data_IF_871023421429
#
_entry.id   IF_871023421429
#
_cell.length_a   1.000
_cell.length_b   1.000
_cell.length_c   1.000
_cell.angle_alpha   90.00
_cell.angle_beta   90.00
_cell.angle_gamma   90.00
#
_symmetry.space_group_name_H-M   'P 1'
#
loop_
_entity.id
_entity.type
_entity.pdbx_description
1 polymer ?
#
# COMPACT_ATOMS: atom_id res chain seq x y z
N UNK A 1 23.11 -51.68 -28.61
CA UNK A 1 21.64 -51.47 -27.76
C UNK A 1 21.99 -50.52 -26.67
N UNK A 2 23.64 -49.90 -26.25
CA UNK A 2 23.57 -49.42 -24.91
C UNK A 2 23.49 -47.59 -25.34
N UNK A 3 23.20 -47.38 -26.89
CA UNK A 3 23.15 -45.63 -26.30
C UNK A 3 21.85 -45.01 -26.78
N UNK A 4 20.93 -45.92 -26.18
CA UNK A 4 19.00 -45.38 -26.40
C UNK A 4 18.87 -45.39 -24.98
N UNK A 5 19.68 -46.03 -23.96
CA UNK A 5 19.39 -46.19 -22.43
C UNK A 5 20.45 -44.80 -21.89
N UNK A 6 21.02 -44.29 -22.49
CA UNK A 6 21.73 -43.20 -21.75
C UNK A 6 21.11 -41.81 -22.30
N UNK A 7 20.11 -41.75 -23.25
CA UNK A 7 19.39 -40.73 -23.27
C UNK A 7 18.60 -40.80 -23.08
N UNK A 8 17.63 -41.64 -22.13
CA UNK A 8 16.39 -42.06 -21.23
C UNK A 8 16.82 -41.12 -20.16
N UNK A 9 17.57 -41.51 -19.37
CA UNK A 9 18.40 -41.27 -17.90
C UNK A 9 18.71 -39.71 -17.79
N UNK A 10 19.15 -39.28 -19.01
CA UNK A 10 19.37 -38.11 -18.64
C UNK A 10 18.07 -36.99 -18.67
N UNK A 11 16.94 -37.27 -19.76
CA UNK A 11 15.96 -36.59 -19.55
C UNK A 11 15.02 -36.87 -18.52
N UNK A 12 14.94 -38.16 -17.40
CA UNK A 12 14.02 -37.96 -16.64
C UNK A 12 14.78 -37.12 -15.49
N UNK A 13 16.32 -37.49 -15.10
CA UNK A 13 17.02 -36.54 -14.36
C UNK A 13 16.99 -34.86 -14.24
N UNK A 14 16.66 -34.61 -15.59
CA UNK A 14 15.92 -33.20 -16.18
C UNK A 14 15.22 -32.70 -15.36
N UNK A 15 14.30 -33.71 -15.66
CA UNK A 15 12.31 -33.17 -15.52
C UNK A 15 12.31 -33.02 -14.27
N UNK A 16 12.95 -34.42 -13.41
CA UNK A 16 12.76 -34.47 -11.69
C UNK A 16 13.66 -32.84 -11.44
N UNK A 17 14.63 -32.09 -11.68
CA UNK A 17 15.10 -31.22 -11.13
C UNK A 17 14.50 -29.99 -11.73
N UNK A 18 13.64 -30.07 -12.29
CA UNK A 18 12.56 -28.97 -13.07
C UNK A 18 11.72 -28.75 -11.62
N UNK A 19 11.02 -30.19 -11.77
CA UNK A 19 9.61 -30.18 -10.54
C UNK A 19 10.56 -29.78 -9.39
N UNK A 20 11.78 -29.70 -8.91
CA UNK A 20 12.75 -29.40 -7.71
C UNK A 20 12.78 -27.63 -7.08
N UNK A 21 12.42 -27.67 -8.33
CA UNK A 21 12.38 -25.43 -8.13
C UNK A 21 10.77 -25.15 -7.65
N UNK A 22 10.99 -26.12 -6.33
CA UNK A 22 9.88 -25.08 -5.41
C UNK A 22 9.57 -23.85 -5.83
N UNK A 23 8.40 -23.06 -5.83
CA UNK A 23 7.88 -21.44 -6.08
C UNK A 23 9.07 -20.90 -4.89
N UNK A 24 9.44 -20.10 -5.38
CA UNK A 24 10.16 -18.94 -4.01
C UNK A 24 9.37 -18.69 -3.39
N UNK A 25 7.86 -18.84 -3.35
CA UNK A 25 7.05 -18.16 -2.31
C UNK A 25 7.15 -19.29 -1.03
N UNK A 26 7.78 -20.80 -1.30
CA UNK A 26 7.73 -21.32 0.22
C UNK A 26 9.04 -20.52 1.41
N UNK A 27 9.59 -19.80 0.90
CA UNK A 27 11.19 -19.21 1.71
C UNK A 27 10.59 -17.98 2.57
N UNK A 28 9.55 -17.46 2.13
CA UNK A 28 9.12 -16.64 3.39
C UNK A 28 8.11 -17.01 4.55
N UNK A 29 7.79 -18.39 4.52
CA UNK A 29 6.67 -19.07 5.74
C UNK A 29 5.37 -18.14 5.50
N UNK A 30 5.07 -17.75 4.98
CA UNK A 30 3.75 -16.79 5.05
C UNK A 30 2.75 -17.37 4.29
N UNK A 31 1.91 -18.18 5.29
CA UNK A 31 0.47 -18.97 4.83
C UNK A 31 -0.28 -17.74 3.95
N UNK A 32 -0.77 -18.12 2.99
CA UNK A 32 -2.19 -17.75 2.31
C UNK A 32 -3.05 -16.62 3.38
N UNK A 33 -3.00 -15.98 3.52
CA UNK A 33 -4.27 -14.17 4.29
C UNK A 33 -3.15 -14.51 5.72
N UNK A 34 -2.09 -14.68 6.06
CA UNK A 34 -1.15 -14.01 6.86
C UNK A 34 -0.58 -13.04 6.48
N UNK A 35 -1.75 -12.27 7.25
CA UNK A 35 -0.70 -10.71 7.11
C UNK A 35 0.53 -10.68 8.16
N UNK A 36 1.98 -10.17 7.28
CA UNK A 36 2.64 -10.64 8.52
C UNK A 36 2.86 -9.63 9.33
N UNK A 37 3.42 -10.30 10.81
CA UNK A 37 3.33 -9.74 12.03
C UNK A 37 3.79 -8.07 11.88
N UNK A 38 4.51 -7.93 10.93
CA UNK A 38 5.43 -6.38 10.50
C UNK A 38 4.19 -5.39 10.69
N UNK A 39 2.87 -4.88 10.54
CA UNK A 39 2.27 -4.14 10.78
C UNK A 39 2.16 -3.26 12.55
N UNK A 40 3.15 -3.50 12.90
CA UNK A 40 3.25 -2.80 14.13
C UNK A 40 4.54 -1.49 14.38
N UNK A 41 3.39 -0.36 15.08
CA UNK A 41 4.56 1.38 14.69
C UNK A 41 5.81 0.98 15.10
N UNK A 42 6.11 0.25 15.67
CA UNK A 42 7.43 -0.26 16.02
C UNK A 42 8.41 -1.29 15.03
N UNK A 43 7.53 -1.86 13.83
CA UNK A 43 8.68 -2.46 13.06
C UNK A 43 8.29 -1.31 11.71
N UNK A 44 7.83 -0.42 11.46
CA UNK A 44 7.27 0.92 11.03
C UNK A 44 8.86 1.56 11.22
N UNK A 45 8.73 1.84 12.09
CA UNK A 45 9.79 2.56 12.93
C UNK A 45 11.19 2.09 12.63
N UNK A 46 11.57 1.07 12.90
CA UNK A 46 12.49 0.25 12.80
C UNK A 46 13.10 0.37 11.46
N UNK A 47 11.97 0.48 10.16
CA UNK A 47 12.29 0.22 8.70
C UNK A 47 12.51 1.55 8.50
N UNK A 48 11.81 2.54 8.90
CA UNK A 48 12.68 3.86 8.56
C UNK A 48 13.41 4.30 8.78
N UNK A 49 14.02 3.96 10.33
CA UNK A 49 15.04 4.41 10.60
C UNK A 49 16.50 3.54 10.17
N UNK A 50 16.37 2.68 9.31
CA UNK A 50 17.28 1.59 8.60
C UNK A 50 17.29 2.32 7.00
N UNK A 51 16.19 3.04 6.31
CA UNK A 51 16.20 3.43 5.31
C UNK A 51 17.00 5.05 5.03
N UNK A 52 16.22 5.57 6.41
CA UNK A 52 17.22 7.26 6.94
C UNK A 52 18.72 6.73 6.81
N UNK A 53 19.29 5.73 7.88
CA UNK A 53 20.82 5.33 7.99
C UNK A 53 21.27 4.75 6.25
N UNK A 54 20.74 4.47 5.63
CA UNK A 54 20.89 4.24 4.18
C UNK A 54 21.19 5.47 3.06
N UNK A 55 19.94 6.31 3.18
CA UNK A 55 20.52 7.73 2.66
C UNK A 55 21.22 8.42 3.27
N UNK A 56 21.48 8.31 4.71
CA UNK A 56 22.37 9.37 4.92
C UNK A 56 24.00 8.86 4.67
N UNK A 57 23.92 7.48 4.71
CA UNK A 57 25.22 6.95 3.77
C UNK A 57 25.29 8.00 2.76
N UNK A 58 24.94 7.46 1.90
CA UNK A 58 24.83 8.25 0.29
C UNK A 58 24.83 9.40 0.28
N UNK A 59 24.17 10.41 1.37
CA UNK A 59 24.41 11.91 1.38
C UNK A 59 26.17 11.97 2.08
N UNK A 60 26.39 11.15 2.34
CA UNK A 60 27.91 11.90 3.15
C UNK A 60 29.01 11.24 2.29
N UNK A 61 28.40 9.67 1.40
CA UNK A 61 29.63 9.39 0.40
C UNK A 61 29.77 10.56 -1.13
N UNK A 62 28.12 11.12 -1.26
CA UNK A 62 28.13 11.84 -2.64
C UNK A 62 28.39 13.55 -1.90
N UNK A 63 29.00 13.66 -0.77
CA UNK A 63 29.25 15.09 -0.47
C UNK A 63 28.15 16.06 -0.29
N UNK A 64 26.91 15.10 -0.45
CA UNK A 64 25.55 16.00 -0.38
C UNK A 64 25.02 16.57 0.69
N UNK A 65 24.95 18.11 0.55
CA UNK A 65 24.21 18.44 2.25
C UNK A 65 23.19 18.13 2.05
N UNK A 66 22.24 17.66 3.10
CA UNK A 66 20.46 17.39 3.30
C UNK A 66 19.96 18.94 3.92
N UNK A 67 18.93 19.33 3.18
CA UNK A 67 18.28 20.44 3.56
C UNK A 67 17.83 20.71 4.83
N UNK A 68 18.10 21.63 5.51
CA UNK A 68 17.45 21.72 7.10
C UNK A 68 16.15 21.27 7.54
N UNK A 69 15.80 20.55 8.61
CA UNK A 69 13.64 20.22 8.31
C UNK A 69 12.89 21.46 8.14
N UNK A 70 11.82 20.99 7.57
CA UNK A 70 11.22 22.04 7.12
C UNK A 70 10.82 22.61 8.54
N UNK A 71 10.21 24.00 8.00
CA UNK A 71 9.44 25.07 9.30
C UNK A 71 7.93 23.99 10.04
N UNK A 72 7.23 24.15 10.97
CA UNK A 72 6.12 23.50 11.46
C UNK A 72 5.34 23.99 10.51
N UNK A 73 5.13 25.61 10.09
CA UNK A 73 4.30 25.75 9.17
C UNK A 73 4.57 25.28 7.82
N UNK A 74 5.65 24.95 7.12
CA UNK A 74 5.42 24.22 5.68
C UNK A 74 5.23 22.64 6.02
N UNK A 75 5.75 22.23 7.32
CA UNK A 75 5.43 20.78 7.94
C UNK A 75 3.46 20.65 8.20
N UNK A 76 2.96 21.52 8.34
CA UNK A 76 1.77 21.70 8.80
C UNK A 76 0.79 21.54 7.42
N UNK A 77 1.62 22.58 6.48
CA UNK A 77 0.47 22.47 4.81
C UNK A 77 0.57 21.40 4.10
N UNK A 78 2.01 20.82 4.24
CA UNK A 78 2.89 19.64 3.31
C UNK A 78 1.34 18.34 3.79
N UNK A 79 2.09 18.23 5.27
CA UNK A 79 0.32 16.87 6.11
C UNK A 79 -0.71 17.06 5.28
N UNK A 80 -1.70 18.23 5.23
CA UNK A 80 -3.02 18.47 5.14
C UNK A 80 -2.53 18.21 3.59
N UNK A 81 -1.73 18.69 2.55
CA UNK A 81 -2.10 18.71 1.21
C UNK A 81 -1.73 16.93 0.66
N UNK A 82 -0.91 16.50 1.52
CA UNK A 82 -0.32 15.24 1.04
C UNK A 82 -1.45 14.09 1.62
N UNK A 83 -2.26 14.23 2.80
CA UNK A 83 -2.90 13.52 3.17
C UNK A 83 -4.18 13.58 3.07
N UNK A 84 -5.31 14.50 3.09
CA UNK A 84 -6.47 14.85 3.09
C UNK A 84 -6.64 16.19 1.88
N UNK A 85 -5.41 15.78 0.71
CA UNK A 85 -5.46 17.13 -0.67
C UNK A 85 -6.51 18.91 -0.37
N UNK A 86 -6.27 19.10 0.98
CA UNK A 86 -6.07 20.30 1.14
C UNK A 86 -5.72 21.37 2.27
N UNK A 87 -5.67 22.36 1.89
CA UNK A 87 -4.74 23.02 2.77
C UNK A 87 -5.48 23.04 4.71
N UNK A 88 -4.96 23.69 5.47
CA UNK A 88 -5.34 23.62 7.06
C UNK A 88 -6.50 24.91 6.95
N UNK A 89 -7.25 24.42 7.30
CA UNK A 89 -7.82 25.90 7.66
C UNK A 89 -7.26 26.93 9.07
N UNK A 90 -8.09 28.13 9.31
CA UNK A 90 -7.19 29.04 10.13
C UNK A 90 -6.80 28.76 11.29
N UNK A 91 -8.03 27.96 12.60
CA UNK A 91 -7.82 27.40 13.14
C UNK A 91 -7.30 26.11 13.47
N UNK A 92 -6.81 25.19 12.54
CA UNK A 92 -6.34 24.34 12.55
C UNK A 92 -4.62 24.59 12.51
N UNK A 93 -4.67 25.55 11.59
CA UNK A 93 -3.36 26.20 11.37
C UNK A 93 -2.42 26.63 13.19
N UNK A 94 -3.78 27.67 13.64
CA UNK A 94 -3.15 28.36 14.79
C UNK A 94 -3.21 27.45 15.95
N UNK A 95 -4.25 26.63 16.18
CA UNK A 95 -4.34 25.37 17.14
C UNK A 95 -2.25 24.43 16.55
N UNK A 96 -2.01 24.31 16.21
CA UNK A 96 -0.85 22.99 15.63
C UNK A 96 0.27 24.33 15.88
N UNK A 97 0.11 25.34 15.59
CA UNK A 97 1.95 26.48 15.54
C UNK A 97 1.64 26.94 17.01
N UNK A 98 0.71 27.36 17.74
CA UNK A 98 1.12 27.80 19.12
C UNK A 98 0.96 26.18 19.95
N UNK A 99 1.11 25.70 19.34
CA UNK A 99 1.35 23.92 20.22
C UNK A 99 2.87 23.88 20.78
N UNK A 100 2.77 23.70 21.74
CA UNK A 100 4.39 23.48 22.20
C UNK A 100 5.12 21.86 22.48
N UNK A 101 3.77 21.03 22.14
CA UNK A 101 4.13 19.80 22.26
C UNK A 101 5.37 19.18 21.60
N UNK A 102 5.97 18.71 22.17
CA UNK A 102 6.96 17.78 21.15
C UNK A 102 6.52 17.28 20.18
N UNK A 103 5.25 16.06 20.80
CA UNK A 103 4.88 15.19 19.67
C UNK A 103 3.89 15.35 18.52
N UNK A 104 3.78 17.08 18.14
CA UNK A 104 2.50 17.92 17.73
C UNK A 104 2.51 17.54 16.25
N UNK A 105 3.94 17.14 15.62
CA UNK A 105 3.56 16.80 14.53
C UNK A 105 3.38 15.00 14.30
N UNK A 106 3.47 14.16 15.36
CA UNK A 106 3.27 12.82 14.86
C UNK A 106 1.77 12.35 15.43
N UNK A 107 1.36 13.54 16.19
CA UNK A 107 -0.45 14.09 16.23
C UNK A 107 -1.08 14.59 15.33
N UNK A 108 -0.67 15.34 14.68
CA UNK A 108 -1.27 15.88 13.62
C UNK A 108 -0.99 14.52 12.40
N UNK A 109 0.06 14.15 12.07
CA UNK A 109 -0.08 12.95 11.38
C UNK A 109 -1.16 11.47 12.13
N UNK A 110 -1.30 10.91 12.64
CA UNK A 110 -2.47 10.36 13.17
C UNK A 110 -3.51 10.68 13.16
N UNK A 111 -3.66 11.73 13.36
CA UNK A 111 -5.24 12.49 13.63
C UNK A 111 -5.65 12.89 11.72
N UNK A 112 -5.05 13.01 10.95
CA UNK A 112 -4.81 13.18 9.25
C UNK A 112 -5.29 11.97 9.20
N UNK A 113 -4.60 10.94 9.22
CA UNK A 113 -5.00 9.70 8.86
C UNK A 113 -6.02 8.61 9.14
N UNK A 114 -6.67 9.24 10.65
CA UNK A 114 -7.45 8.83 10.85
C UNK A 114 -8.70 9.44 10.38
N UNK A 115 -8.66 10.77 9.47
CA UNK A 115 -9.86 11.22 9.45
C UNK A 115 -10.72 10.71 8.09
N UNK A 116 -11.78 11.49 7.87
CA UNK A 116 -13.02 11.33 7.00
C UNK A 116 -12.29 12.03 5.42
N UNK A 117 -11.59 12.75 5.71
CA UNK A 117 -10.79 13.81 4.31
C UNK A 117 -9.70 12.56 3.75
N UNK A 118 -8.58 11.95 4.34
CA UNK A 118 -7.96 11.04 4.31
C UNK A 118 -8.88 9.99 3.62
N UNK A 119 -9.71 9.15 3.69
CA UNK A 119 -10.49 8.33 3.49
C UNK A 119 -10.94 9.10 1.67
N UNK A 120 -11.49 9.58 2.03
CA UNK A 120 -11.90 10.57 0.93
C UNK A 120 -10.91 10.86 -0.36
N UNK A 121 -9.58 11.46 0.25
CA UNK A 121 -8.72 11.91 -0.29
C UNK A 121 -8.00 10.31 -1.08
N UNK A 122 -7.77 9.34 -0.18
CA UNK A 122 -6.85 8.60 -1.23
C UNK A 122 -8.57 7.35 -1.88
N UNK A 123 -9.52 7.82 -1.53
CA UNK A 123 -10.67 7.06 -2.38
C UNK A 123 -10.50 7.81 -4.07
N UNK A 124 -10.08 9.29 -3.89
CA UNK A 124 -10.45 9.59 -5.61
C UNK A 124 -9.01 9.16 -6.02
N UNK A 125 -7.44 9.10 -5.05
CA UNK A 125 -6.42 8.49 -5.94
C UNK A 125 -7.02 6.93 -6.35
N UNK A 126 -7.87 5.98 -5.09
CA UNK A 126 -7.61 4.75 -5.72
C UNK A 126 -8.94 4.55 -6.78
N UNK A 127 -9.78 5.43 -7.08
CA UNK A 127 -10.79 5.60 -8.09
C UNK A 127 -10.41 6.18 -9.01
N UNK A 128 -9.53 7.10 -9.15
CA UNK A 128 -8.64 7.06 -10.86
C UNK A 128 -7.70 6.03 -11.19
N UNK A 129 -7.00 4.91 -10.01
CA UNK A 129 -6.23 4.06 -10.98
C UNK A 129 -7.13 3.03 -10.83
N UNK A 130 -7.83 2.73 -10.57
CA UNK A 130 -9.12 1.58 -10.68
C UNK A 130 -10.44 2.05 -11.63
N UNK A 131 -9.80 3.51 -12.27
CA UNK A 131 -11.01 3.89 -13.65
C UNK A 131 -12.48 3.48 -13.36
N UNK A 132 -12.72 3.53 -11.54
CA UNK A 132 -13.89 3.47 -11.27
C UNK A 132 -14.95 4.95 -11.85
N UNK A 133 -15.89 4.41 -12.24
CA UNK A 133 -17.15 5.33 -12.63
C UNK A 133 -18.26 4.90 -11.87
N UNK A 134 -19.23 5.97 -12.02
CA UNK A 134 -20.92 5.37 -11.41
C UNK A 134 -21.84 4.89 -12.47
N UNK A 135 -21.19 4.99 -14.04
CA UNK A 135 -22.32 4.22 -14.76
C UNK A 135 -21.05 3.30 -15.94
N UNK A 136 -21.46 1.74 -16.22
CA UNK A 136 -20.75 1.18 -17.18
C UNK A 136 -21.50 0.65 -17.71
N UNK A 137 -21.39 0.67 -18.99
CA UNK A 137 -22.18 0.24 -19.90
C UNK A 137 -24.21 0.87 -19.58
N UNK A 138 -24.66 -0.38 -19.34
CA UNK A 138 -26.15 0.05 -18.92
C UNK A 138 -26.34 -0.57 -17.08
N UNK A 139 -24.91 -0.16 -16.67
CA UNK A 139 -25.31 -0.76 -15.25
C UNK A 139 -24.76 0.38 -14.12
N UNK A 140 -25.25 0.50 -12.64
CA UNK A 140 -24.39 1.33 -11.75
C UNK A 140 -23.21 1.00 -11.50
N UNK A 141 -22.04 1.63 -11.32
CA UNK A 141 -21.26 1.80 -10.40
C UNK A 141 -21.05 1.80 -9.03
N UNK A 142 -22.21 2.49 -8.69
CA UNK A 142 -22.82 2.70 -7.59
C UNK A 142 -21.57 1.45 -6.43
N UNK A 143 -21.90 0.65 -6.10
CA UNK A 143 -21.47 -0.77 -5.44
C UNK A 143 -19.61 -1.08 -5.27
N UNK A 144 -19.75 -0.69 -6.48
CA UNK A 144 -17.83 -0.90 -6.65
C UNK A 144 -16.99 0.34 -6.28
N UNK A 145 -17.70 1.47 -6.57
CA UNK A 145 -17.26 2.72 -5.81
C UNK A 145 -17.68 2.60 -3.93
N UNK A 146 -18.37 2.28 -3.54
CA UNK A 146 -19.05 1.88 -2.52
C UNK A 146 -17.72 1.05 -1.82
N UNK A 147 -17.41 -0.21 -2.26
CA UNK A 147 -16.44 -1.02 -1.96
C UNK A 147 -15.24 -0.55 -1.94
N UNK A 148 -15.07 -0.01 -2.47
CA UNK A 148 -13.54 0.81 -2.38
C UNK A 148 -13.56 1.89 -1.15
N UNK A 149 -14.26 2.77 -1.03
CA UNK A 149 -14.82 3.29 0.15
C UNK A 149 -14.65 2.71 1.21
N UNK A 150 -15.43 1.60 1.42
CA UNK A 150 -15.38 0.61 2.64
C UNK A 150 -14.15 0.02 2.55
N UNK A 151 -13.48 -0.08 1.60
CA UNK A 151 -11.96 -1.03 1.53
C UNK A 151 -11.39 -0.01 1.92
N UNK A 152 -11.26 1.08 2.12
CA UNK A 152 -10.19 2.01 2.61
C UNK A 152 -10.71 2.54 3.99
N UNK A 153 -11.88 2.37 4.62
CA UNK A 153 -12.31 3.31 5.75
C UNK A 153 -11.80 2.04 6.35
N UNK A 154 -12.15 0.48 6.25
CA UNK A 154 -11.59 -0.12 7.35
C UNK A 154 -10.28 -0.56 7.00
N UNK A 155 -9.56 -0.05 6.79
CA UNK A 155 -8.30 0.28 6.59
C UNK A 155 -7.43 -1.63 6.18
N UNK A 156 -8.39 -1.73 5.25
CA UNK A 156 -8.00 -3.24 4.39
C UNK A 156 -6.92 -2.98 3.85
N UNK A 157 -6.20 -4.91 4.35
CA UNK A 157 -4.77 -4.97 3.66
C UNK A 157 -4.45 -5.35 2.20
N UNK A 158 -4.14 -4.12 1.42
CA UNK A 158 -3.45 -4.09 -0.14
C UNK A 158 -4.04 -5.46 -0.51
N UNK A 159 -3.28 -6.78 0.01
CA UNK A 159 -2.78 -7.61 -0.80
C UNK A 159 -4.52 -8.30 -0.95
N UNK A 160 -5.29 -8.48 0.32
CA UNK A 160 -6.70 -8.73 0.52
C UNK A 160 -7.21 -8.36 -0.33
N UNK A 161 -7.55 -6.89 -0.44
CA UNK A 161 -8.15 -5.77 -1.32
C UNK A 161 -7.49 -6.33 -3.30
N UNK A 162 -6.30 -6.46 -3.22
CA UNK A 162 -6.47 -7.04 -4.92
C UNK A 162 -5.99 -8.48 -4.62
N UNK A 163 -6.46 -9.40 -3.99
CA UNK A 163 -7.09 -10.98 -3.86
C UNK A 163 -8.69 -10.43 -4.21
N UNK A 164 -9.27 -9.56 -4.07
CA UNK A 164 -10.59 -9.78 -3.22
C UNK A 164 -11.52 -9.12 -4.97
N UNK A 165 -10.70 -8.45 -5.46
CA UNK A 165 -10.71 -7.76 -7.17
C UNK A 165 -10.31 -8.79 -8.08
N UNK A 166 -9.28 -9.51 -7.92
CA UNK A 166 -8.93 -11.08 -8.89
C UNK A 166 -9.75 -12.11 -8.53
N UNK A 167 -9.98 -12.29 -7.62
CA UNK A 167 -10.74 -13.61 -7.39
C UNK A 167 -12.51 -13.35 -7.14
N UNK A 168 -12.67 -12.12 -7.78
CA UNK A 168 -14.43 -12.01 -7.90
C UNK A 168 -14.89 -12.55 -8.94
N UNK A 169 -16.56 -13.20 -8.34
CA UNK A 169 -16.75 -14.02 -9.59
C UNK A 169 -18.43 -13.61 -9.32
N UNK A 170 -18.93 -13.50 -10.73
CA UNK A 170 -20.45 -12.88 -11.26
C UNK A 170 -20.80 -12.00 -12.05
N UNK A 171 -21.87 -12.30 -13.04
CA UNK A 171 -22.18 -11.44 -13.76
C UNK A 171 -23.20 -9.99 -13.00
N UNK A 172 -22.72 -8.93 -13.79
CA UNK A 172 -22.93 -7.83 -13.18
C UNK A 172 -23.90 -7.33 -11.90
N UNK A 173 -23.19 -7.33 -10.60
CA UNK A 173 -23.87 -7.05 -9.24
C UNK A 173 -24.11 -8.51 -8.47
N UNK A 174 -23.38 -9.71 -7.97
CA UNK A 174 -23.26 -9.94 -7.12
C UNK A 174 -22.26 -9.78 -6.01
N UNK A 175 -22.45 -9.22 -4.45
CA UNK A 175 -21.78 -8.89 -3.98
C UNK A 175 -21.57 -7.63 -3.96
N UNK A 176 -21.65 -6.45 -4.87
CA UNK A 176 -21.01 -5.28 -5.00
C UNK A 176 -19.93 -4.46 -5.71
N UNK A 177 -19.12 -5.79 -6.32
CA UNK A 177 -18.00 -6.22 -6.73
C UNK A 177 -18.54 -5.82 -8.63
N UNK A 178 -18.11 -5.64 -9.69
CA UNK A 178 -18.57 -5.19 -10.90
C UNK A 178 -17.09 -6.43 -11.78
N UNK A 179 -17.35 -7.41 -12.09
CA UNK A 179 -16.94 -7.97 -12.80
C UNK A 179 -17.12 -8.56 -14.28
N UNK A 180 -16.30 -7.93 -15.15
CA UNK A 180 -16.44 -7.89 -16.18
C UNK A 180 -16.43 -9.27 -16.68
N UNK A 181 -17.69 -9.66 -17.73
CA UNK A 181 -17.25 -10.69 -18.35
C UNK A 181 -16.76 -10.89 -20.06
#
# INVERSE_FOLDING_TARGET
>A
MAMKQLCALNIAAIVIAFFMTGSASAQLGLRPGQVPPNQSKEFQLAAARKVDKLVGTEFRRKQVRPLPKSTDAEFLRRSYLTAIGRIPSYDEAVAFLDSEKSSKRVELIDTLVGSYGYNMHMFNWWADLLRATDTFQNTSGAPYIKWIKDSIAEDKPYNKMVHELIAAKGGGWQNGLWLGG
#
